data_IF_408335995111
#
_entry.id   IF_408335995111
#
_cell.length_a   1.000
_cell.length_b   1.000
_cell.length_c   1.000
_cell.angle_alpha   90.00
_cell.angle_beta   90.00
_cell.angle_gamma   90.00
#
_symmetry.space_group_name_H-M   'P 1'
#
loop_
_entity.id
_entity.type
_entity.pdbx_description
1 polymer ?
2 non-polymer ?
3 non-polymer ?
4 water ?
#
# COMPACT_ATOMS: atom_id res chain seq x y z
N UNK A 2 -6.95 -6.31 18.90
CA UNK A 2 -5.79 -6.61 19.79
C UNK A 2 -4.78 -7.48 19.03
N UNK A 3 -4.78 -7.33 17.71
CA UNK A 3 -3.90 -8.06 16.81
C UNK A 3 -2.78 -7.13 16.34
N UNK A 4 -1.55 -7.62 16.34
CA UNK A 4 -0.42 -6.80 15.94
C UNK A 4 -0.04 -6.85 14.47
N UNK A 5 0.60 -5.78 14.02
CA UNK A 5 1.07 -5.66 12.66
C UNK A 5 2.47 -5.09 12.63
N UNK A 6 3.42 -5.84 12.09
CA UNK A 6 4.77 -5.33 12.02
C UNK A 6 4.93 -4.73 10.64
N UNK A 7 5.57 -3.56 10.60
CA UNK A 7 5.75 -2.86 9.35
C UNK A 7 7.19 -2.81 8.87
N UNK A 8 7.40 -3.23 7.63
CA UNK A 8 8.72 -3.25 7.05
C UNK A 8 8.84 -2.11 6.05
N UNK A 9 9.89 -1.30 6.20
CA UNK A 9 10.12 -0.15 5.31
C UNK A 9 11.43 -0.32 4.56
N UNK A 10 11.36 -0.50 3.25
CA UNK A 10 12.56 -0.69 2.45
C UNK A 10 12.90 0.41 1.44
N UNK A 11 14.19 0.73 1.36
CA UNK A 11 14.66 1.73 0.43
C UNK A 11 14.15 3.12 0.74
N UNK A 12 14.61 4.08 -0.03
CA UNK A 12 14.20 5.47 0.17
C UNK A 12 12.67 5.59 0.20
N UNK A 13 12.01 5.17 -0.87
CA UNK A 13 10.56 5.23 -0.98
C UNK A 13 9.90 4.56 0.24
N UNK A 14 10.25 3.31 0.48
CA UNK A 14 9.67 2.62 1.61
C UNK A 14 9.82 3.42 2.89
N UNK A 15 11.00 3.95 3.12
CA UNK A 15 11.24 4.71 4.32
C UNK A 15 10.76 6.16 4.38
N UNK A 16 10.54 6.76 3.22
CA UNK A 16 10.05 8.12 3.21
C UNK A 16 8.52 8.15 3.32
N UNK A 17 7.82 7.15 2.79
CA UNK A 17 6.38 7.16 2.97
C UNK A 17 6.13 6.64 4.39
N UNK A 18 7.05 5.84 4.90
CA UNK A 18 6.94 5.26 6.23
C UNK A 18 7.11 6.34 7.27
N UNK A 19 8.04 7.25 6.98
CA UNK A 19 8.30 8.38 7.85
C UNK A 19 6.98 9.15 8.01
N UNK A 20 6.35 9.47 6.89
CA UNK A 20 5.09 10.18 6.89
C UNK A 20 3.96 9.38 7.58
N UNK A 21 3.95 8.07 7.39
CA UNK A 21 2.94 7.23 8.00
C UNK A 21 2.92 7.30 9.52
N UNK A 22 4.10 7.21 10.14
CA UNK A 22 4.22 7.27 11.59
C UNK A 22 4.06 8.68 12.12
N UNK A 23 4.27 9.67 11.26
CA UNK A 23 4.14 11.04 11.69
C UNK A 23 2.64 11.26 11.84
N UNK A 24 1.88 10.63 10.95
CA UNK A 24 0.44 10.75 10.92
C UNK A 24 -0.23 9.92 12.01
N UNK A 25 0.15 8.67 12.15
CA UNK A 25 -0.45 7.87 13.20
C UNK A 25 -0.16 8.53 14.55
N UNK A 26 1.04 9.06 14.71
CA UNK A 26 1.41 9.73 15.95
C UNK A 26 0.47 10.88 16.31
N UNK A 27 0.17 11.72 15.33
CA UNK A 27 -0.71 12.84 15.55
C UNK A 27 -2.08 12.33 16.02
N UNK A 28 -2.54 11.24 15.41
CA UNK A 28 -3.83 10.70 15.74
C UNK A 28 -3.93 10.04 17.10
N UNK A 29 -2.89 9.37 17.54
CA UNK A 29 -2.94 8.70 18.84
C UNK A 29 -2.37 9.54 19.98
N UNK A 30 -2.27 10.84 19.76
CA UNK A 30 -1.75 11.73 20.79
C UNK A 30 -0.35 11.41 21.28
N UNK A 31 0.49 10.85 20.41
CA UNK A 31 1.86 10.53 20.78
C UNK A 31 2.75 11.60 20.18
N UNK A 32 3.83 11.92 20.88
CA UNK A 32 4.76 12.94 20.40
C UNK A 32 5.88 12.25 19.67
N UNK A 33 6.82 13.04 19.09
CA UNK A 33 7.96 12.48 18.36
C UNK A 33 8.75 11.51 19.23
N UNK A 34 8.16 11.16 20.37
CA UNK A 34 8.74 10.20 21.31
C UNK A 34 7.59 9.52 22.06
N UNK A 35 6.98 10.21 23.02
CA UNK A 35 5.90 9.57 23.76
C UNK A 35 4.85 10.30 24.60
N UNK A 36 3.59 10.00 24.25
CA UNK A 36 2.34 10.48 24.88
C UNK A 36 2.17 11.93 25.34
N UNK A 37 0.91 12.33 25.58
CA UNK A 37 0.54 13.67 26.04
C UNK A 37 -0.18 13.58 27.39
N UNK A 45 -10.56 6.08 24.12
CA UNK A 45 -9.80 4.84 24.04
C UNK A 45 -9.69 4.36 22.61
N UNK A 46 -8.45 4.22 22.15
CA UNK A 46 -8.10 3.78 20.82
C UNK A 46 -7.12 2.63 20.98
N UNK A 47 -6.97 1.80 19.95
CA UNK A 47 -6.04 0.68 20.06
C UNK A 47 -4.68 1.06 19.47
N UNK A 48 -3.72 1.35 20.36
CA UNK A 48 -2.38 1.73 19.96
C UNK A 48 -1.56 0.48 19.73
N UNK A 49 -1.95 -0.57 20.43
CA UNK A 49 -1.24 -1.85 20.36
C UNK A 49 -1.07 -2.39 18.95
N UNK A 50 -2.10 -2.28 18.13
CA UNK A 50 -2.01 -2.80 16.78
C UNK A 50 -0.72 -2.35 16.08
N UNK A 51 -0.43 -1.05 16.12
CA UNK A 51 0.77 -0.54 15.46
C UNK A 51 1.88 -0.06 16.40
N UNK A 52 1.57 0.12 17.68
CA UNK A 52 2.59 0.57 18.65
C UNK A 52 2.90 -0.38 19.78
N UNK A 53 4.12 -0.25 20.29
CA UNK A 53 4.57 -1.08 21.40
C UNK A 53 4.80 -0.24 22.65
N UNK A 54 4.52 -0.83 23.80
CA UNK A 54 4.70 -0.18 25.11
C UNK A 54 6.17 -0.14 25.48
N UNK A 55 6.75 1.05 25.58
CA UNK A 55 8.16 1.13 25.94
C UNK A 55 8.36 0.80 27.42
N UNK A 56 9.52 0.21 27.73
CA UNK A 56 9.87 -0.17 29.09
C UNK A 56 10.02 1.07 29.98
N UNK A 57 9.44 2.17 29.52
CA UNK A 57 9.45 3.45 30.21
C UNK A 57 8.12 4.16 29.97
N UNK A 58 7.02 3.39 29.99
CA UNK A 58 5.68 3.93 29.77
C UNK A 58 5.61 4.89 28.57
N UNK A 59 6.55 4.75 27.63
CA UNK A 59 6.59 5.57 26.42
C UNK A 59 6.14 4.70 25.23
N UNK A 60 5.93 5.31 24.07
CA UNK A 60 5.51 4.56 22.89
C UNK A 60 6.50 4.56 21.74
N UNK A 61 6.55 3.42 21.05
CA UNK A 61 7.42 3.22 19.91
C UNK A 61 6.70 2.35 18.90
N UNK A 62 6.90 2.62 17.61
CA UNK A 62 6.28 1.87 16.53
C UNK A 62 6.91 0.52 16.23
N UNK A 63 6.05 -0.44 15.88
CA UNK A 63 6.46 -1.79 15.50
C UNK A 63 6.89 -1.61 14.05
N UNK A 64 7.99 -0.89 13.86
CA UNK A 64 8.48 -0.63 12.54
C UNK A 64 9.91 -1.09 12.40
N UNK A 65 10.27 -1.39 11.16
CA UNK A 65 11.60 -1.87 10.85
C UNK A 65 12.15 -1.12 9.64
N UNK A 66 13.08 -0.20 9.88
CA UNK A 66 13.67 0.57 8.80
C UNK A 66 14.86 -0.17 8.21
N UNK A 67 14.73 -0.64 6.97
CA UNK A 67 15.79 -1.38 6.29
C UNK A 67 16.21 -0.71 4.99
N UNK A 68 17.49 -0.41 4.87
CA UNK A 68 17.98 0.25 3.67
C UNK A 68 19.40 -0.22 3.34
N UNK A 69 19.79 -0.08 2.07
CA UNK A 69 21.10 -0.49 1.61
C UNK A 69 21.99 0.73 1.45
N UNK A 70 21.50 1.87 1.88
CA UNK A 70 22.27 3.10 1.80
C UNK A 70 21.90 3.89 3.03
N UNK A 71 22.88 4.57 3.64
CA UNK A 71 22.64 5.36 4.85
C UNK A 71 21.90 6.70 4.68
N UNK A 72 22.04 7.31 3.51
CA UNK A 72 21.43 8.61 3.25
C UNK A 72 20.05 8.86 3.86
N UNK A 73 19.05 8.06 3.46
CA UNK A 73 17.68 8.24 3.93
C UNK A 73 17.39 7.95 5.41
N UNK A 74 17.91 6.85 5.92
CA UNK A 74 17.66 6.51 7.31
C UNK A 74 18.28 7.53 8.26
N UNK A 75 19.40 8.10 7.86
CA UNK A 75 20.07 9.10 8.69
C UNK A 75 19.33 10.45 8.64
N UNK A 76 18.51 10.63 7.61
CA UNK A 76 17.70 11.85 7.47
C UNK A 76 16.65 11.79 8.58
N UNK A 77 16.01 10.63 8.68
CA UNK A 77 15.01 10.37 9.70
C UNK A 77 15.66 10.49 11.08
N UNK A 78 16.84 9.89 11.22
CA UNK A 78 17.55 9.94 12.49
C UNK A 78 18.03 11.34 12.91
N UNK A 79 18.40 12.17 11.93
CA UNK A 79 18.83 13.53 12.24
C UNK A 79 17.61 14.48 12.14
N UNK A 80 16.42 13.94 12.40
CA UNK A 80 15.17 14.70 12.33
C UNK A 80 14.38 14.73 13.65
N UNK A 81 13.20 15.37 13.64
CA UNK A 81 12.39 15.44 14.86
C UNK A 81 11.77 14.12 15.30
N UNK A 82 11.98 13.05 14.54
CA UNK A 82 11.41 11.76 14.91
C UNK A 82 12.45 10.69 15.20
N UNK A 83 13.69 11.11 15.37
CA UNK A 83 14.79 10.20 15.67
C UNK A 83 14.54 9.41 16.94
N UNK A 84 14.00 10.07 17.96
CA UNK A 84 13.72 9.43 19.25
C UNK A 84 12.56 8.44 19.26
N UNK A 85 11.66 8.58 18.30
CA UNK A 85 10.50 7.71 18.23
C UNK A 85 10.83 6.25 17.92
N UNK A 86 11.56 6.02 16.84
CA UNK A 86 11.92 4.69 16.42
C UNK A 86 12.74 3.89 17.39
N UNK A 87 12.57 2.58 17.36
CA UNK A 87 13.34 1.68 18.21
C UNK A 87 14.69 1.52 17.52
N UNK A 88 15.75 2.06 18.13
CA UNK A 88 17.10 1.98 17.58
C UNK A 88 17.58 0.62 17.08
N UNK A 89 17.17 -0.47 17.72
CA UNK A 89 17.59 -1.80 17.28
C UNK A 89 16.79 -2.29 16.09
N UNK A 90 15.85 -1.48 15.61
CA UNK A 90 15.03 -1.87 14.46
C UNK A 90 15.46 -1.20 13.16
N UNK A 91 16.61 -0.56 13.19
CA UNK A 91 17.15 0.15 12.04
C UNK A 91 18.36 -0.60 11.48
N UNK A 92 18.32 -0.95 10.19
CA UNK A 92 19.44 -1.66 9.58
C UNK A 92 19.94 -1.13 8.23
N UNK A 93 21.26 -0.99 8.13
CA UNK A 93 21.93 -0.50 6.92
C UNK A 93 23.04 -1.46 6.48
N UNK A 94 23.05 -1.84 5.21
CA UNK A 94 24.07 -2.76 4.68
C UNK A 94 25.39 -2.03 4.52
N UNK A 101 21.41 -2.01 -4.87
CA UNK A 101 22.57 -1.26 -5.34
C UNK A 101 22.33 -0.67 -6.72
N UNK A 102 21.05 -0.56 -7.07
CA UNK A 102 20.54 -0.03 -8.35
C UNK A 102 19.78 -1.13 -9.07
N UNK A 103 20.18 -2.38 -8.82
CA UNK A 103 19.57 -3.52 -9.50
C UNK A 103 18.77 -4.43 -8.57
N UNK A 104 17.69 -4.98 -9.10
CA UNK A 104 16.83 -5.91 -8.36
C UNK A 104 17.72 -7.05 -7.89
N UNK A 105 18.44 -7.63 -8.85
CA UNK A 105 19.34 -8.75 -8.59
C UNK A 105 20.26 -8.41 -7.43
N UNK A 106 20.89 -7.24 -7.53
CA UNK A 106 21.80 -6.77 -6.49
C UNK A 106 21.05 -6.67 -5.16
N UNK A 107 19.77 -6.34 -5.25
CA UNK A 107 18.97 -6.19 -4.05
C UNK A 107 18.56 -7.53 -3.50
N UNK A 108 18.11 -8.41 -4.37
CA UNK A 108 17.70 -9.72 -3.93
C UNK A 108 18.89 -10.40 -3.28
N UNK A 109 20.07 -10.07 -3.80
CA UNK A 109 21.32 -10.66 -3.36
C UNK A 109 21.69 -10.26 -1.93
N UNK A 110 21.82 -8.96 -1.71
CA UNK A 110 22.18 -8.44 -0.40
C UNK A 110 21.22 -8.85 0.72
N UNK A 111 20.04 -9.33 0.35
CA UNK A 111 19.10 -9.77 1.36
C UNK A 111 19.59 -11.08 1.93
N UNK A 112 19.88 -12.02 1.03
CA UNK A 112 20.37 -13.34 1.41
C UNK A 112 21.63 -13.15 2.25
N UNK A 113 22.42 -12.16 1.90
CA UNK A 113 23.64 -11.90 2.64
C UNK A 113 23.34 -11.36 4.03
N UNK A 114 22.31 -10.52 4.14
CA UNK A 114 21.98 -9.91 5.41
C UNK A 114 20.84 -10.61 6.14
N UNK A 115 20.37 -11.70 5.55
CA UNK A 115 19.29 -12.47 6.14
C UNK A 115 19.30 -12.47 7.68
N UNK A 116 20.19 -13.25 8.26
CA UNK A 116 20.28 -13.35 9.73
C UNK A 116 20.18 -12.03 10.48
N UNK A 117 20.94 -11.03 10.06
CA UNK A 117 20.89 -9.75 10.74
C UNK A 117 19.48 -9.16 10.72
N UNK A 118 18.85 -9.18 9.54
CA UNK A 118 17.51 -8.65 9.36
C UNK A 118 16.45 -9.38 10.22
N UNK A 119 16.46 -10.70 10.15
CA UNK A 119 15.49 -11.44 10.92
C UNK A 119 15.69 -11.40 12.42
N UNK A 120 16.86 -10.97 12.87
CA UNK A 120 17.06 -10.86 14.30
C UNK A 120 16.09 -9.78 14.78
N UNK A 121 15.91 -8.74 13.96
CA UNK A 121 15.01 -7.66 14.33
C UNK A 121 13.59 -8.09 14.09
N UNK A 122 13.35 -8.73 12.94
CA UNK A 122 11.99 -9.15 12.63
C UNK A 122 11.49 -10.22 13.59
N UNK A 123 12.32 -11.19 13.92
CA UNK A 123 11.85 -12.24 14.83
C UNK A 123 11.60 -11.72 16.22
N UNK A 124 12.41 -10.77 16.66
CA UNK A 124 12.25 -10.17 17.99
C UNK A 124 10.92 -9.44 18.11
N UNK A 125 10.62 -8.60 17.12
CA UNK A 125 9.35 -7.86 17.12
C UNK A 125 8.22 -8.85 17.03
N UNK A 126 8.43 -9.95 16.32
CA UNK A 126 7.40 -10.95 16.17
C UNK A 126 7.11 -11.57 17.54
N UNK A 127 8.14 -11.72 18.34
CA UNK A 127 7.97 -12.29 19.65
C UNK A 127 7.18 -11.39 20.56
N UNK A 128 7.58 -10.12 20.62
CA UNK A 128 6.91 -9.15 21.47
C UNK A 128 5.40 -9.27 21.36
N UNK A 129 4.91 -9.35 20.13
CA UNK A 129 3.48 -9.46 19.88
C UNK A 129 2.91 -10.72 20.54
N UNK A 130 1.68 -10.61 21.04
CA UNK A 130 1.03 -11.72 21.72
C UNK A 130 0.04 -12.38 20.77
N UNK A 131 -0.30 -11.66 19.71
CA UNK A 131 -1.21 -12.17 18.69
C UNK A 131 -0.93 -11.45 17.39
N UNK A 132 0.21 -11.77 16.80
CA UNK A 132 0.61 -11.17 15.53
C UNK A 132 -0.29 -11.59 14.41
N UNK A 133 -0.90 -10.62 13.74
CA UNK A 133 -1.77 -10.93 12.63
C UNK A 133 -0.94 -11.05 11.34
N UNK A 134 -0.08 -10.06 11.08
CA UNK A 134 0.71 -10.10 9.87
C UNK A 134 1.74 -9.01 9.67
N UNK A 135 2.18 -8.88 8.42
CA UNK A 135 3.19 -7.90 8.03
C UNK A 135 2.78 -6.98 6.89
N UNK A 136 3.23 -5.74 6.99
CA UNK A 136 2.98 -4.74 5.98
C UNK A 136 4.35 -4.30 5.46
N UNK A 137 4.50 -4.34 4.14
CA UNK A 137 5.76 -3.99 3.52
C UNK A 137 5.61 -2.76 2.64
N UNK A 138 6.31 -1.69 3.01
CA UNK A 138 6.27 -0.44 2.26
C UNK A 138 7.50 -0.42 1.38
N UNK A 139 7.29 -0.22 0.09
CA UNK A 139 8.41 -0.21 -0.83
C UNK A 139 7.97 0.23 -2.21
N UNK A 140 8.94 0.45 -3.08
CA UNK A 140 8.66 0.81 -4.47
C UNK A 140 8.90 -0.44 -5.31
N UNK A 141 8.26 -0.50 -6.48
CA UNK A 141 8.41 -1.63 -7.38
C UNK A 141 9.68 -1.48 -8.22
N UNK A 142 9.93 -0.27 -8.73
CA UNK A 142 11.13 -0.01 -9.53
C UNK A 142 12.31 -0.09 -8.58
N UNK A 143 13.26 0.84 -8.68
CA UNK A 143 14.40 0.80 -7.77
C UNK A 143 15.06 -0.55 -7.51
N UNK A 144 16.20 -0.55 -6.81
CA UNK A 144 16.87 -1.80 -6.52
C UNK A 144 16.45 -2.45 -5.21
N UNK A 145 16.69 -1.73 -4.11
CA UNK A 145 16.33 -2.17 -2.77
C UNK A 145 14.85 -2.58 -2.67
N UNK A 146 13.98 -1.58 -2.68
CA UNK A 146 12.55 -1.83 -2.61
C UNK A 146 12.10 -3.08 -3.33
N UNK A 147 12.51 -3.25 -4.59
CA UNK A 147 12.09 -4.42 -5.39
C UNK A 147 12.89 -5.66 -5.11
N UNK A 148 14.21 -5.52 -5.10
CA UNK A 148 15.10 -6.64 -4.84
C UNK A 148 15.03 -7.17 -3.42
N UNK A 149 15.48 -6.38 -2.45
CA UNK A 149 15.43 -6.81 -1.07
C UNK A 149 13.95 -7.04 -0.67
N UNK A 150 13.04 -6.30 -1.30
CA UNK A 150 11.63 -6.47 -1.03
C UNK A 150 11.13 -7.83 -1.44
N UNK A 151 11.47 -8.24 -2.67
CA UNK A 151 11.07 -9.56 -3.18
C UNK A 151 11.65 -10.70 -2.34
N UNK A 152 12.89 -10.54 -1.86
CA UNK A 152 13.51 -11.57 -1.03
C UNK A 152 12.77 -11.73 0.29
N UNK A 153 12.54 -10.63 0.99
CA UNK A 153 11.82 -10.64 2.26
C UNK A 153 10.46 -11.30 2.04
N UNK A 154 9.75 -10.87 1.00
CA UNK A 154 8.45 -11.42 0.68
C UNK A 154 8.48 -12.94 0.53
N UNK A 155 9.57 -13.47 -0.01
CA UNK A 155 9.72 -14.91 -0.18
C UNK A 155 10.03 -15.61 1.14
N UNK A 156 10.80 -14.94 1.99
CA UNK A 156 11.17 -15.50 3.29
C UNK A 156 10.00 -15.45 4.28
N UNK A 157 9.32 -14.31 4.37
CA UNK A 157 8.19 -14.18 5.28
C UNK A 157 7.21 -15.30 4.98
N UNK A 158 7.14 -15.70 3.72
CA UNK A 158 6.24 -16.76 3.28
C UNK A 158 6.64 -18.15 3.82
N UNK A 159 7.79 -18.22 4.50
CA UNK A 159 8.26 -19.47 5.10
C UNK A 159 8.46 -19.34 6.61
N UNK A 160 9.26 -18.39 7.06
CA UNK A 160 9.48 -18.19 8.48
C UNK A 160 8.14 -17.98 9.22
N UNK A 161 7.14 -17.45 8.51
CA UNK A 161 5.80 -17.18 9.05
C UNK A 161 4.69 -17.50 8.04
N UNK A 162 4.41 -18.79 7.83
CA UNK A 162 3.40 -19.32 6.91
C UNK A 162 1.96 -18.86 7.09
N UNK A 163 1.56 -18.64 8.34
CA UNK A 163 0.17 -18.26 8.65
C UNK A 163 -0.06 -16.76 8.68
N UNK A 164 0.91 -16.03 9.22
CA UNK A 164 0.82 -14.59 9.32
C UNK A 164 0.52 -13.98 7.94
N UNK A 165 -0.44 -13.07 7.91
CA UNK A 165 -0.86 -12.43 6.67
C UNK A 165 0.18 -11.43 6.16
N UNK A 166 0.17 -11.18 4.87
CA UNK A 166 1.10 -10.23 4.30
C UNK A 166 0.44 -9.21 3.37
N UNK A 167 0.58 -7.93 3.73
CA UNK A 167 0.00 -6.88 2.91
C UNK A 167 1.06 -5.87 2.52
N UNK A 168 0.86 -5.22 1.39
CA UNK A 168 1.84 -4.22 0.99
C UNK A 168 1.27 -2.98 0.35
N UNK A 169 2.00 -1.89 0.53
CA UNK A 169 1.67 -0.63 -0.09
C UNK A 169 2.85 -0.57 -1.05
N UNK A 170 2.56 -0.88 -2.30
CA UNK A 170 3.57 -0.91 -3.32
C UNK A 170 3.48 0.33 -4.21
N UNK A 171 4.59 1.05 -4.31
CA UNK A 171 4.65 2.26 -5.11
C UNK A 171 5.13 2.03 -6.55
N UNK A 172 4.21 2.21 -7.50
CA UNK A 172 4.49 2.06 -8.93
C UNK A 172 5.14 3.34 -9.47
N UNK A 173 6.15 3.19 -10.35
CA UNK A 173 6.82 4.38 -10.89
C UNK A 173 5.92 5.39 -11.58
N UNK A 174 6.50 6.53 -11.90
CA UNK A 174 5.76 7.57 -12.59
C UNK A 174 5.77 7.30 -14.08
N UNK A 175 4.61 6.87 -14.59
CA UNK A 175 4.40 6.57 -16.00
C UNK A 175 5.13 5.29 -16.40
N UNK A 179 11.96 7.54 -18.72
CA UNK A 179 12.33 7.03 -17.40
C UNK A 179 13.49 7.84 -16.81
N UNK A 180 14.44 7.13 -16.22
CA UNK A 180 15.63 7.70 -15.60
C UNK A 180 16.09 6.73 -14.52
N UNK A 181 16.06 5.45 -14.90
CA UNK A 181 16.48 4.33 -14.07
C UNK A 181 16.88 3.28 -15.10
N UNK A 182 16.20 3.34 -16.25
CA UNK A 182 16.44 2.47 -17.38
C UNK A 182 15.87 1.06 -17.25
N UNK A 183 16.05 0.44 -16.10
CA UNK A 183 15.58 -0.91 -15.91
C UNK A 183 14.37 -1.11 -15.01
N UNK A 184 13.60 -0.05 -14.78
CA UNK A 184 12.41 -0.15 -13.95
C UNK A 184 11.55 -1.30 -14.43
N UNK A 185 11.28 -1.38 -15.74
CA UNK A 185 10.45 -2.49 -16.25
C UNK A 185 10.99 -3.86 -15.85
N UNK A 186 12.29 -3.93 -15.56
CA UNK A 186 12.90 -5.19 -15.13
C UNK A 186 12.59 -5.40 -13.66
N UNK A 187 13.10 -4.52 -12.80
CA UNK A 187 12.82 -4.61 -11.37
C UNK A 187 11.33 -4.85 -11.15
N UNK A 188 10.50 -4.07 -11.86
CA UNK A 188 9.06 -4.14 -11.74
C UNK A 188 8.42 -5.50 -12.01
N UNK A 189 8.87 -6.17 -13.06
CA UNK A 189 8.31 -7.47 -13.41
C UNK A 189 8.73 -8.53 -12.40
N UNK A 190 10.00 -8.49 -12.02
CA UNK A 190 10.50 -9.44 -11.07
C UNK A 190 9.74 -9.34 -9.75
N UNK A 191 9.39 -8.11 -9.38
CA UNK A 191 8.66 -7.90 -8.13
C UNK A 191 7.18 -8.24 -8.25
N UNK A 192 6.54 -7.83 -9.34
CA UNK A 192 5.13 -8.14 -9.49
C UNK A 192 4.88 -9.64 -9.33
N UNK A 193 5.92 -10.44 -9.55
CA UNK A 193 5.80 -11.89 -9.42
C UNK A 193 5.67 -12.27 -7.95
N UNK A 194 6.53 -11.68 -7.12
CA UNK A 194 6.53 -11.95 -5.68
C UNK A 194 5.33 -11.26 -4.99
N UNK A 195 4.66 -10.36 -5.72
CA UNK A 195 3.51 -9.65 -5.17
C UNK A 195 2.25 -10.42 -5.51
N UNK A 196 2.34 -11.28 -6.51
CA UNK A 196 1.19 -12.07 -6.94
C UNK A 196 1.02 -13.37 -6.17
N UNK A 197 2.14 -14.01 -5.82
CA UNK A 197 2.06 -15.27 -5.10
C UNK A 197 2.54 -15.22 -3.69
N UNK A 198 3.32 -14.19 -3.36
CA UNK A 198 3.85 -14.04 -2.02
C UNK A 198 3.26 -12.83 -1.28
N UNK A 199 1.99 -12.54 -1.52
CA UNK A 199 1.35 -11.41 -0.87
C UNK A 199 -0.15 -11.64 -0.84
N UNK A 200 -0.75 -11.38 0.31
CA UNK A 200 -2.18 -11.56 0.47
C UNK A 200 -2.95 -10.36 -0.10
N UNK A 201 -2.45 -9.15 0.16
CA UNK A 201 -3.11 -7.94 -0.30
C UNK A 201 -2.13 -6.88 -0.79
N UNK A 202 -2.45 -6.32 -1.95
CA UNK A 202 -1.62 -5.33 -2.59
C UNK A 202 -2.25 -3.96 -2.81
N UNK A 203 -2.05 -3.03 -1.89
CA UNK A 203 -2.61 -1.71 -2.13
C UNK A 203 -1.66 -1.02 -3.10
N UNK A 204 -2.16 -0.73 -4.29
CA UNK A 204 -1.34 -0.11 -5.30
C UNK A 204 -1.36 1.41 -5.22
N UNK A 205 -0.16 1.99 -5.19
CA UNK A 205 -0.01 3.45 -5.17
C UNK A 205 0.69 3.83 -6.48
N UNK A 206 -0.08 4.40 -7.39
CA UNK A 206 0.41 4.81 -8.71
C UNK A 206 0.99 6.23 -8.62
N UNK A 207 2.30 6.35 -8.84
CA UNK A 207 2.96 7.65 -8.75
C UNK A 207 2.41 8.60 -9.79
N UNK A 208 2.03 8.06 -10.93
CA UNK A 208 1.45 8.89 -11.99
C UNK A 208 0.17 9.53 -11.49
N UNK A 209 -0.72 8.74 -10.89
CA UNK A 209 -1.98 9.27 -10.39
C UNK A 209 -1.72 10.20 -9.22
N UNK A 210 -0.73 9.86 -8.41
CA UNK A 210 -0.39 10.69 -7.26
C UNK A 210 -0.01 12.08 -7.73
N UNK A 211 0.77 12.14 -8.80
CA UNK A 211 1.18 13.41 -9.36
C UNK A 211 -0.03 14.22 -9.84
N UNK A 212 -0.67 13.75 -10.92
CA UNK A 212 -1.83 14.42 -11.50
C UNK A 212 -2.61 15.16 -10.44
N UNK A 213 -2.88 14.48 -9.33
CA UNK A 213 -3.61 15.08 -8.22
C UNK A 213 -2.82 16.28 -7.68
N UNK A 214 -1.71 15.98 -7.01
CA UNK A 214 -0.86 17.00 -6.45
C UNK A 214 -0.83 18.22 -7.36
N UNK A 215 -0.67 17.97 -8.66
CA UNK A 215 -0.60 19.01 -9.67
C UNK A 215 -1.94 19.71 -9.89
N UNK A 216 -2.95 18.94 -10.26
CA UNK A 216 -4.28 19.49 -10.53
C UNK A 216 -5.05 19.81 -9.25
N UNK A 217 -5.74 18.81 -8.70
CA UNK A 217 -6.52 19.00 -7.48
C UNK A 217 -5.65 19.43 -6.30
N UNK A 218 -4.72 20.35 -6.54
CA UNK A 218 -3.84 20.86 -5.49
C UNK A 218 -2.93 22.00 -5.96
N UNK A 219 -2.78 22.13 -7.28
CA UNK A 219 -2.00 23.19 -7.92
C UNK A 219 -0.51 23.34 -7.55
N UNK A 220 0.27 22.30 -7.87
CA UNK A 220 1.70 22.27 -7.62
C UNK A 220 2.38 21.89 -8.94
N UNK A 221 3.15 22.81 -9.52
CA UNK A 221 3.79 22.55 -10.81
C UNK A 221 4.85 21.46 -10.74
N UNK A 222 5.61 21.44 -9.66
CA UNK A 222 6.64 20.42 -9.51
C UNK A 222 6.43 19.71 -8.18
N UNK A 223 5.42 18.82 -8.12
CA UNK A 223 5.11 18.07 -6.89
C UNK A 223 6.30 17.23 -6.43
N UNK A 224 6.76 17.50 -5.21
CA UNK A 224 7.90 16.76 -4.66
C UNK A 224 7.44 15.46 -3.99
N UNK A 225 8.38 14.57 -3.68
CA UNK A 225 8.03 13.31 -3.03
C UNK A 225 7.40 13.57 -1.67
N UNK A 226 7.94 14.56 -0.96
CA UNK A 226 7.44 14.97 0.34
C UNK A 226 5.96 15.24 0.18
N UNK A 227 5.66 16.15 -0.74
CA UNK A 227 4.30 16.55 -1.05
C UNK A 227 3.46 15.35 -1.44
N UNK A 228 4.01 14.53 -2.32
CA UNK A 228 3.32 13.33 -2.79
C UNK A 228 3.05 12.34 -1.66
N UNK A 229 4.03 12.16 -0.78
CA UNK A 229 3.90 11.23 0.35
C UNK A 229 2.89 11.73 1.37
N UNK A 230 2.41 12.95 1.19
CA UNK A 230 1.43 13.49 2.09
C UNK A 230 0.11 12.82 1.76
N UNK A 231 -0.08 12.51 0.49
CA UNK A 231 -1.31 11.84 0.05
C UNK A 231 -1.29 10.39 0.51
N UNK A 232 -0.20 9.70 0.19
CA UNK A 232 -0.02 8.30 0.54
C UNK A 232 -0.24 8.09 2.03
N UNK A 233 0.22 9.04 2.83
CA UNK A 233 0.07 8.94 4.27
C UNK A 233 -1.40 8.92 4.70
N UNK A 234 -2.22 9.70 3.98
CA UNK A 234 -3.64 9.79 4.26
C UNK A 234 -4.33 8.49 3.98
N UNK A 235 -4.01 7.88 2.84
CA UNK A 235 -4.61 6.59 2.49
C UNK A 235 -4.15 5.54 3.49
N UNK A 236 -2.84 5.47 3.70
CA UNK A 236 -2.29 4.51 4.65
C UNK A 236 -2.94 4.75 5.99
N UNK A 237 -3.16 6.01 6.34
CA UNK A 237 -3.80 6.32 7.60
C UNK A 237 -5.28 5.94 7.65
N UNK A 238 -6.05 6.37 6.66
CA UNK A 238 -7.47 6.05 6.69
C UNK A 238 -7.75 4.55 6.58
N UNK A 239 -7.07 3.88 5.64
CA UNK A 239 -7.28 2.45 5.45
C UNK A 239 -6.96 1.57 6.67
N UNK A 240 -6.65 2.19 7.82
CA UNK A 240 -6.37 1.43 9.05
C UNK A 240 -7.16 1.97 10.25
N UNK A 241 -8.07 2.90 9.99
CA UNK A 241 -8.86 3.50 11.06
C UNK A 241 -9.78 2.55 11.80
N UNK A 242 -10.29 1.52 11.11
CA UNK A 242 -11.17 0.57 11.79
C UNK A 242 -10.39 -0.35 12.69
N UNK A 243 -9.06 -0.37 12.54
CA UNK A 243 -8.19 -1.20 13.37
C UNK A 243 -7.63 -0.42 14.56
N UNK A 244 -7.52 0.90 14.42
CA UNK A 244 -6.96 1.72 15.48
C UNK A 244 -8.05 2.34 16.36
N UNK A 245 -9.23 2.49 15.78
CA UNK A 245 -10.40 3.02 16.51
C UNK A 245 -11.45 1.90 16.31
N UNK A 246 -11.14 0.69 16.82
CA UNK A 246 -11.95 -0.52 16.76
C UNK A 246 -13.40 -0.49 17.17
N UNK A 247 -14.19 -1.28 16.44
CA UNK A 247 -15.60 -1.44 16.70
C UNK A 247 -15.88 -2.92 16.79
N UNK A 248 -17.09 -3.35 16.50
CA UNK A 248 -17.44 -4.76 16.57
C UNK A 248 -17.05 -5.48 15.28
N UNK A 249 -17.36 -4.88 14.14
CA UNK A 249 -17.02 -5.49 12.85
C UNK A 249 -15.73 -4.80 12.40
N UNK A 250 -15.09 -5.34 11.36
CA UNK A 250 -13.88 -4.73 10.79
C UNK A 250 -12.71 -4.43 11.75
N UNK A 251 -12.44 -5.29 12.74
CA UNK A 251 -11.33 -4.99 13.65
C UNK A 251 -10.04 -5.76 13.33
N UNK A 252 -10.17 -6.73 12.42
CA UNK A 252 -9.07 -7.56 11.95
C UNK A 252 -8.61 -6.95 10.65
N UNK A 253 -7.32 -7.04 10.32
CA UNK A 253 -6.86 -6.50 9.04
C UNK A 253 -7.53 -7.41 8.02
N UNK A 254 -7.44 -8.71 8.30
CA UNK A 254 -8.02 -9.75 7.46
C UNK A 254 -9.54 -9.60 7.33
N UNK A 255 -10.14 -8.83 8.23
CA UNK A 255 -11.57 -8.60 8.18
C UNK A 255 -11.87 -7.70 7.00
N UNK A 256 -10.88 -6.91 6.61
CA UNK A 256 -11.02 -6.02 5.46
C UNK A 256 -10.60 -6.75 4.21
N UNK A 257 -9.31 -7.08 4.15
CA UNK A 257 -8.78 -7.79 3.01
C UNK A 257 -9.71 -8.91 2.53
N UNK A 258 -10.25 -9.68 3.46
CA UNK A 258 -11.13 -10.78 3.07
C UNK A 258 -12.37 -10.28 2.31
N UNK A 259 -12.96 -9.19 2.78
CA UNK A 259 -14.16 -8.65 2.13
C UNK A 259 -13.86 -8.00 0.77
N UNK A 260 -12.58 -7.78 0.48
CA UNK A 260 -12.16 -7.15 -0.78
C UNK A 260 -11.56 -8.13 -1.79
N UNK A 261 -11.20 -9.31 -1.31
CA UNK A 261 -10.57 -10.32 -2.16
C UNK A 261 -11.30 -11.64 -2.01
N UNK A 262 -12.25 -11.93 -2.91
CA UNK A 262 -13.03 -13.16 -2.89
C UNK A 262 -12.20 -14.36 -3.33
N UNK A 263 -11.36 -14.14 -4.33
CA UNK A 263 -10.50 -15.18 -4.85
C UNK A 263 -9.04 -14.73 -4.75
N UNK A 264 -8.11 -15.68 -4.54
CA UNK A 264 -6.71 -15.26 -4.45
C UNK A 264 -6.24 -14.61 -5.75
N UNK A 265 -4.93 -14.51 -5.93
CA UNK A 265 -4.35 -13.90 -7.12
C UNK A 265 -4.88 -12.47 -7.29
N UNK A 266 -6.17 -12.37 -7.63
CA UNK A 266 -6.79 -11.07 -7.82
C UNK A 266 -6.90 -10.41 -6.46
N UNK A 267 -5.85 -9.70 -6.08
CA UNK A 267 -5.83 -9.01 -4.80
C UNK A 267 -5.08 -7.70 -4.93
N UNK A 268 -5.17 -7.07 -6.11
CA UNK A 268 -4.53 -5.79 -6.34
C UNK A 268 -5.60 -4.73 -6.25
N UNK A 269 -5.54 -3.93 -5.20
CA UNK A 269 -6.52 -2.91 -4.92
C UNK A 269 -6.08 -1.51 -5.28
N UNK A 270 -7.05 -0.68 -5.61
CA UNK A 270 -6.81 0.73 -5.92
C UNK A 270 -7.45 1.53 -4.79
N UNK A 271 -7.03 2.78 -4.60
CA UNK A 271 -7.63 3.58 -3.55
C UNK A 271 -8.06 4.94 -4.08
N UNK A 272 -8.67 5.73 -3.19
CA UNK A 272 -9.14 7.06 -3.53
C UNK A 272 -9.58 7.80 -2.28
N UNK A 273 -9.45 9.13 -2.29
CA UNK A 273 -9.86 9.93 -1.15
C UNK A 273 -10.80 11.06 -1.61
N UNK A 274 -11.67 11.52 -0.72
CA UNK A 274 -12.63 12.58 -1.08
C UNK A 274 -12.19 13.98 -0.70
N UNK A 275 -12.38 14.37 0.56
CA UNK A 275 -11.94 15.74 0.86
C UNK A 275 -10.42 15.86 0.67
N UNK A 276 -10.05 16.27 -0.54
CA UNK A 276 -8.65 16.43 -0.91
C UNK A 276 -8.04 17.82 -0.74
N UNK A 277 -8.85 18.87 -0.83
CA UNK A 277 -8.32 20.23 -0.74
C UNK A 277 -9.15 21.24 0.07
N UNK A 278 -9.30 22.43 -0.52
CA UNK A 278 -10.04 23.59 -0.04
C UNK A 278 -9.76 24.29 1.28
N UNK A 279 -10.63 25.26 1.52
CA UNK A 279 -10.65 26.15 2.68
C UNK A 279 -11.55 27.29 2.20
N UNK A 280 -12.35 26.99 1.17
CA UNK A 280 -13.27 27.94 0.56
C UNK A 280 -14.71 27.43 0.63
N UNK A 284 -17.15 28.94 2.74
CA UNK A 284 -17.29 27.49 2.82
C UNK A 284 -18.33 26.99 1.83
N UNK A 285 -18.69 25.72 1.98
CA UNK A 285 -19.68 25.09 1.11
C UNK A 285 -21.04 25.17 1.79
N UNK A 286 -22.10 24.81 1.06
CA UNK A 286 -23.46 24.86 1.62
C UNK A 286 -23.80 23.60 2.43
N UNK A 287 -23.20 22.47 2.07
CA UNK A 287 -23.44 21.21 2.77
C UNK A 287 -22.74 20.03 2.10
N UNK A 288 -21.99 19.27 2.90
CA UNK A 288 -21.27 18.09 2.44
C UNK A 288 -21.71 16.89 3.27
N UNK A 289 -22.51 16.02 2.64
CA UNK A 289 -23.05 14.85 3.31
C UNK A 289 -22.42 13.58 2.79
N UNK A 290 -22.63 12.48 3.50
CA UNK A 290 -22.09 11.20 3.10
C UNK A 290 -22.46 10.87 1.66
N UNK A 291 -23.50 11.54 1.16
CA UNK A 291 -23.98 11.31 -0.20
C UNK A 291 -22.98 11.70 -1.29
N UNK A 292 -22.63 12.98 -1.31
CA UNK A 292 -21.69 13.44 -2.31
C UNK A 292 -20.30 12.87 -2.04
N UNK A 293 -20.07 12.40 -0.81
CA UNK A 293 -18.80 11.80 -0.43
C UNK A 293 -18.64 10.44 -1.10
N UNK A 294 -19.67 9.62 -1.04
CA UNK A 294 -19.62 8.34 -1.68
C UNK A 294 -19.71 8.53 -3.20
N UNK A 295 -20.49 9.51 -3.63
CA UNK A 295 -20.65 9.77 -5.04
C UNK A 295 -19.30 10.08 -5.69
N UNK A 296 -18.47 10.84 -4.98
CA UNK A 296 -17.16 11.23 -5.48
C UNK A 296 -16.12 10.11 -5.45
N UNK A 297 -16.18 9.26 -4.42
CA UNK A 297 -15.26 8.15 -4.29
C UNK A 297 -15.42 7.22 -5.49
N UNK A 298 -16.33 7.57 -6.39
CA UNK A 298 -16.57 6.75 -7.57
C UNK A 298 -16.13 7.46 -8.85
N UNK A 299 -15.77 8.74 -8.74
CA UNK A 299 -15.33 9.48 -9.91
C UNK A 299 -13.85 9.16 -10.05
N UNK A 300 -13.44 8.64 -11.23
CA UNK A 300 -12.03 8.29 -11.47
C UNK A 300 -10.99 9.36 -11.15
N UNK A 301 -11.39 10.63 -11.15
CA UNK A 301 -10.46 11.71 -10.85
C UNK A 301 -9.95 11.66 -9.42
N UNK A 302 -10.63 10.90 -8.57
CA UNK A 302 -10.20 10.79 -7.18
C UNK A 302 -9.52 9.43 -6.94
N UNK A 303 -9.65 8.52 -7.91
CA UNK A 303 -9.04 7.21 -7.83
C UNK A 303 -7.54 7.39 -8.12
N UNK A 304 -6.71 7.07 -7.12
CA UNK A 304 -5.27 7.24 -7.24
C UNK A 304 -4.51 6.22 -8.09
N UNK A 305 -5.02 5.98 -9.28
CA UNK A 305 -4.40 5.06 -10.23
C UNK A 305 -4.82 5.54 -11.63
N UNK A 306 -3.94 5.34 -12.60
CA UNK A 306 -4.19 5.77 -13.96
C UNK A 306 -4.47 4.63 -14.92
N UNK A 307 -5.68 4.63 -15.48
CA UNK A 307 -6.12 3.60 -16.42
C UNK A 307 -6.45 4.13 -17.83
N UNK A 308 -6.10 3.35 -18.84
CA UNK A 308 -6.36 3.75 -20.21
C UNK A 308 -6.31 2.58 -21.18
N UNK A 313 -15.04 0.44 -22.14
CA UNK A 313 -16.02 -0.37 -21.40
C UNK A 313 -15.40 -1.64 -20.77
N UNK A 314 -16.21 -2.69 -20.70
CA UNK A 314 -15.87 -4.00 -20.14
C UNK A 314 -15.33 -4.09 -18.71
N UNK A 315 -14.33 -3.26 -18.34
CA UNK A 315 -13.79 -3.33 -16.98
C UNK A 315 -14.82 -2.99 -15.90
N UNK A 316 -14.65 -3.60 -14.74
CA UNK A 316 -15.59 -3.42 -13.66
C UNK A 316 -14.97 -3.76 -12.30
N UNK A 317 -15.67 -3.38 -11.24
CA UNK A 317 -15.21 -3.66 -9.91
C UNK A 317 -15.49 -5.11 -9.53
N UNK A 318 -14.81 -5.60 -8.49
CA UNK A 318 -15.01 -6.96 -7.98
C UNK A 318 -15.51 -6.82 -6.55
N UNK A 319 -15.27 -5.64 -5.98
CA UNK A 319 -15.69 -5.35 -4.62
C UNK A 319 -15.31 -3.93 -4.36
N UNK A 320 -15.97 -3.31 -3.39
CA UNK A 320 -15.69 -1.93 -3.06
C UNK A 320 -15.93 -1.69 -1.59
N UNK A 321 -14.99 -0.99 -0.97
CA UNK A 321 -15.11 -0.65 0.44
C UNK A 321 -15.02 0.86 0.57
N UNK A 322 -15.89 1.44 1.40
CA UNK A 322 -15.92 2.88 1.64
C UNK A 322 -15.81 3.10 3.15
N UNK A 323 -14.78 3.80 3.60
CA UNK A 323 -14.64 4.08 5.03
C UNK A 323 -14.90 5.56 5.28
N UNK A 324 -15.95 5.84 6.03
CA UNK A 324 -16.31 7.21 6.34
C UNK A 324 -16.04 7.56 7.79
N UNK A 325 -15.44 8.74 7.97
CA UNK A 325 -15.13 9.26 9.30
C UNK A 325 -16.08 10.41 9.63
N UNK A 326 -16.25 10.67 10.92
CA UNK A 326 -17.12 11.75 11.35
C UNK A 326 -18.57 11.33 11.49
N UNK A 327 -19.43 12.31 11.75
CA UNK A 327 -20.86 12.07 11.93
C UNK A 327 -21.48 11.52 10.67
N UNK A 328 -22.52 10.70 10.81
CA UNK A 328 -23.19 10.14 9.64
C UNK A 328 -24.64 9.71 9.85
N UNK A 329 -24.86 8.72 10.73
CA UNK A 329 -26.20 8.17 10.97
C UNK A 329 -26.47 7.26 9.78
N UNK A 330 -26.26 5.95 9.98
CA UNK A 330 -26.43 4.88 9.00
C UNK A 330 -27.75 4.84 8.26
N UNK A 331 -28.51 5.91 8.32
CA UNK A 331 -29.78 5.94 7.62
C UNK A 331 -29.53 6.67 6.31
N UNK A 332 -28.70 7.71 6.41
CA UNK A 332 -28.34 8.53 5.27
C UNK A 332 -27.59 7.65 4.27
N UNK A 333 -26.80 6.71 4.79
CA UNK A 333 -26.02 5.79 3.98
C UNK A 333 -26.85 4.89 3.07
N UNK A 334 -27.96 4.38 3.59
CA UNK A 334 -28.81 3.51 2.79
C UNK A 334 -29.34 4.32 1.59
N UNK A 335 -29.52 5.62 1.80
CA UNK A 335 -30.03 6.51 0.75
C UNK A 335 -29.03 6.79 -0.37
N UNK A 336 -27.75 6.94 -0.02
CA UNK A 336 -26.71 7.20 -1.00
C UNK A 336 -26.54 6.01 -1.96
N UNK A 337 -26.61 4.81 -1.40
CA UNK A 337 -26.46 3.60 -2.18
C UNK A 337 -27.56 3.53 -3.25
N UNK A 338 -28.79 3.79 -2.83
CA UNK A 338 -29.93 3.75 -3.73
C UNK A 338 -29.68 4.64 -4.94
N UNK A 339 -29.38 5.91 -4.68
CA UNK A 339 -29.13 6.85 -5.75
C UNK A 339 -28.09 6.31 -6.72
N UNK A 340 -27.11 5.58 -6.19
CA UNK A 340 -26.05 4.98 -7.03
C UNK A 340 -26.62 3.84 -7.88
N UNK A 341 -27.40 2.95 -7.26
CA UNK A 341 -27.99 1.82 -7.98
C UNK A 341 -28.81 2.33 -9.16
N UNK A 342 -29.48 3.45 -8.97
CA UNK A 342 -30.33 4.05 -10.01
C UNK A 342 -29.61 4.96 -11.02
N UNK A 343 -28.49 5.57 -10.62
CA UNK A 343 -27.73 6.43 -11.53
C UNK A 343 -26.62 5.65 -12.21
N UNK A 344 -26.66 4.32 -12.08
CA UNK A 344 -25.68 3.41 -12.67
C UNK A 344 -24.26 3.97 -12.56
N UNK A 345 -23.90 4.41 -11.36
CA UNK A 345 -22.58 4.98 -11.08
C UNK A 345 -21.47 3.99 -10.80
N UNK A 346 -21.84 2.74 -10.50
CA UNK A 346 -20.84 1.72 -10.19
C UNK A 346 -21.04 0.45 -11.01
N UNK A 347 -20.10 0.20 -11.93
CA UNK A 347 -20.17 -0.99 -12.77
C UNK A 347 -19.49 -2.15 -12.06
N UNK A 348 -20.27 -3.01 -11.43
CA UNK A 348 -19.70 -4.16 -10.74
C UNK A 348 -19.57 -5.38 -11.64
N UNK A 349 -19.01 -6.45 -11.09
CA UNK A 349 -18.83 -7.66 -11.87
C UNK A 349 -20.16 -8.14 -12.35
N UNK A 350 -20.17 -9.04 -13.34
CA UNK A 350 -21.41 -9.59 -13.89
C UNK A 350 -21.68 -10.98 -13.33
N UNK A 351 -20.61 -11.62 -12.87
CA UNK A 351 -20.71 -12.97 -12.34
C UNK A 351 -21.08 -13.08 -10.87
N UNK A 352 -21.77 -12.09 -10.32
CA UNK A 352 -22.10 -12.23 -8.91
C UNK A 352 -22.64 -11.04 -8.17
N UNK A 353 -22.78 -11.17 -6.84
CA UNK A 353 -23.29 -10.15 -5.92
C UNK A 353 -22.51 -8.82 -5.97
N UNK A 354 -23.08 -7.86 -6.69
CA UNK A 354 -22.48 -6.53 -6.84
C UNK A 354 -22.71 -5.66 -5.60
N UNK A 355 -21.71 -5.58 -4.72
CA UNK A 355 -21.90 -4.79 -3.51
C UNK A 355 -20.72 -3.96 -2.98
N UNK A 356 -21.05 -2.75 -2.54
CA UNK A 356 -20.10 -1.80 -1.98
C UNK A 356 -20.26 -1.76 -0.45
N UNK A 357 -19.18 -1.92 0.29
CA UNK A 357 -19.29 -1.91 1.75
C UNK A 357 -18.97 -0.58 2.37
N UNK A 358 -19.68 -0.27 3.44
CA UNK A 358 -19.46 0.96 4.14
C UNK A 358 -19.07 0.70 5.59
N UNK A 359 -18.03 1.39 6.02
CA UNK A 359 -17.53 1.26 7.39
C UNK A 359 -17.43 2.66 7.98
N UNK A 360 -18.22 2.88 9.02
CA UNK A 360 -18.26 4.17 9.69
C UNK A 360 -17.30 4.23 10.87
N UNK A 361 -16.05 4.58 10.59
CA UNK A 361 -15.02 4.66 11.62
C UNK A 361 -15.00 6.04 12.28
N UNK A 362 -14.36 6.11 13.43
CA UNK A 362 -14.25 7.38 14.12
C UNK A 362 -12.99 8.06 13.63
N UNK A 363 -12.61 9.11 14.33
CA UNK A 363 -11.40 9.86 14.02
C UNK A 363 -10.67 9.92 15.37
N UNK A 364 -9.54 10.61 15.42
CA UNK A 364 -8.83 10.70 16.67
C UNK A 364 -9.37 11.93 17.37
N UNK A 365 -9.38 11.94 18.71
CA UNK A 365 -9.88 13.11 19.43
C UNK A 365 -9.02 14.38 19.22
N UNK A 366 -8.68 14.68 17.96
CA UNK A 366 -7.86 15.85 17.58
C UNK A 366 -8.15 16.25 16.11
N UNK A 367 -8.45 17.52 15.87
CA UNK A 367 -8.76 18.02 14.51
C UNK A 367 -9.16 16.94 13.48
N UNK A 372 -17.04 17.89 9.70
CA UNK A 372 -17.20 17.56 8.29
C UNK A 372 -16.93 16.08 8.02
N UNK A 373 -17.50 15.58 6.93
CA UNK A 373 -17.33 14.19 6.52
C UNK A 373 -15.95 14.01 5.87
N UNK A 374 -15.59 12.75 5.66
CA UNK A 374 -14.31 12.38 5.09
C UNK A 374 -14.50 10.97 4.51
N UNK A 375 -13.92 10.69 3.34
CA UNK A 375 -14.09 9.36 2.80
C UNK A 375 -12.90 8.72 2.11
N UNK A 376 -12.71 7.42 2.35
CA UNK A 376 -11.63 6.66 1.73
C UNK A 376 -12.18 5.45 1.01
N UNK A 377 -11.82 5.28 -0.25
CA UNK A 377 -12.28 4.12 -1.00
C UNK A 377 -11.12 3.12 -1.11
N UNK A 378 -11.49 1.85 -1.30
CA UNK A 378 -10.54 0.75 -1.50
C UNK A 378 -11.33 -0.20 -2.38
N UNK A 379 -10.91 -0.32 -3.64
CA UNK A 379 -11.63 -1.17 -4.56
C UNK A 379 -10.73 -2.15 -5.26
N UNK A 380 -11.29 -3.33 -5.54
CA UNK A 380 -10.57 -4.35 -6.29
C UNK A 380 -11.23 -4.23 -7.64
N UNK A 381 -10.60 -3.48 -8.54
CA UNK A 381 -11.12 -3.20 -9.88
C UNK A 381 -10.29 -3.92 -10.95
N UNK A 382 -10.96 -4.28 -12.04
CA UNK A 382 -10.33 -5.02 -13.13
C UNK A 382 -9.29 -4.26 -13.93
N UNK A 383 -9.60 -3.02 -14.28
CA UNK A 383 -8.67 -2.22 -15.06
C UNK A 383 -7.32 -2.03 -14.39
N UNK A 384 -7.13 -2.69 -13.24
CA UNK A 384 -5.87 -2.57 -12.53
C UNK A 384 -4.76 -3.28 -13.31
N UNK A 385 -5.16 -4.27 -14.10
CA UNK A 385 -4.24 -5.06 -14.91
C UNK A 385 -3.49 -4.24 -15.93
N UNK A 386 -4.08 -3.10 -16.28
CA UNK A 386 -3.49 -2.18 -17.24
C UNK A 386 -2.03 -1.88 -16.90
N UNK A 387 -1.74 -1.65 -15.62
CA UNK A 387 -0.38 -1.36 -15.17
C UNK A 387 0.53 -2.54 -15.41
N UNK A 388 0.02 -3.74 -15.12
CA UNK A 388 0.78 -4.96 -15.31
C UNK A 388 1.06 -5.09 -16.81
N UNK A 389 0.04 -4.78 -17.60
CA UNK A 389 0.17 -4.84 -19.06
C UNK A 389 1.22 -3.80 -19.48
N UNK A 390 0.98 -2.55 -19.10
CA UNK A 390 1.86 -1.45 -19.42
C UNK A 390 3.32 -1.74 -19.06
N UNK A 391 3.52 -2.70 -18.18
CA UNK A 391 4.87 -3.04 -17.73
C UNK A 391 5.49 -4.11 -18.59
N UNK A 392 4.69 -5.10 -18.97
CA UNK A 392 5.19 -6.17 -19.81
C UNK A 392 5.52 -5.61 -21.17
N UNK A 393 4.67 -4.72 -21.67
CA UNK A 393 4.89 -4.11 -22.99
C UNK A 393 6.29 -3.49 -22.99
N UNK A 394 6.66 -2.91 -21.86
CA UNK A 394 7.96 -2.30 -21.70
C UNK A 394 9.01 -3.38 -21.50
N UNK A 395 8.76 -4.28 -20.57
CA UNK A 395 9.71 -5.37 -20.33
C UNK A 395 9.99 -6.03 -21.66
N UNK A 396 8.94 -6.56 -22.30
CA UNK A 396 9.10 -7.21 -23.58
C UNK A 396 10.07 -6.40 -24.45
N UNK A 397 9.68 -5.18 -24.81
CA UNK A 397 10.52 -4.32 -25.63
C UNK A 397 11.99 -4.41 -25.22
N UNK A 398 12.31 -3.93 -24.02
CA UNK A 398 13.68 -3.95 -23.53
C UNK A 398 14.27 -5.35 -23.53
N UNK A 399 13.41 -6.36 -23.50
CA UNK A 399 13.89 -7.73 -23.47
C UNK A 399 14.32 -8.21 -24.86
N UNK A 400 13.45 -7.99 -25.84
CA UNK A 400 13.72 -8.40 -27.22
C UNK A 400 15.00 -7.79 -27.79
N UNK A 401 15.68 -6.94 -27.01
CA UNK A 401 16.90 -6.31 -27.47
C UNK A 401 18.07 -6.60 -26.54
N UNK A 402 17.85 -7.44 -25.55
CA UNK A 402 18.90 -7.77 -24.58
C UNK A 402 19.47 -6.47 -24.01
N UNK A 403 18.58 -5.53 -23.74
CA UNK A 403 18.95 -4.23 -23.20
C UNK A 403 19.36 -4.29 -21.73
N UNK A 404 20.45 -3.61 -21.41
CA UNK A 404 20.96 -3.52 -20.04
C UNK A 404 21.09 -4.83 -19.28
N UNK A 405 20.87 -5.97 -19.94
CA UNK A 405 20.98 -7.26 -19.27
C UNK A 405 22.34 -7.46 -18.59
N UNK A 406 23.25 -6.53 -18.78
CA UNK A 406 24.58 -6.62 -18.19
C UNK A 406 24.73 -5.74 -16.96
N UNK A 407 24.45 -6.32 -15.81
CA UNK A 407 24.54 -5.64 -14.51
C UNK A 407 23.66 -6.50 -13.60
N UNK A 408 22.76 -7.23 -14.25
CA UNK A 408 21.85 -8.13 -13.58
C UNK A 408 22.48 -9.52 -13.75
N UNK A 409 22.88 -9.82 -14.98
CA UNK A 409 23.53 -11.09 -15.29
C UNK A 409 24.92 -11.09 -14.64
N UNK A 410 25.05 -10.27 -13.60
CA UNK A 410 26.30 -10.15 -12.86
C UNK A 410 26.16 -10.81 -11.49
N UNK A 411 25.21 -11.74 -11.37
CA UNK A 411 24.98 -12.43 -10.12
C UNK A 411 23.80 -13.39 -10.13
N UNK A 412 24.08 -14.65 -10.47
CA UNK A 412 23.06 -15.69 -10.51
C UNK A 412 21.93 -15.41 -11.48
N UNK A 413 22.31 -14.92 -12.65
CA UNK A 413 21.38 -14.60 -13.71
C UNK A 413 22.05 -15.14 -14.98
N UNK A 414 22.64 -16.33 -14.82
CA UNK A 414 23.34 -17.02 -15.90
C UNK A 414 22.34 -17.78 -16.77
N UNK A 415 21.09 -17.34 -16.68
CA UNK A 415 19.95 -17.86 -17.43
C UNK A 415 18.77 -16.95 -17.07
N UNK A 416 17.52 -17.42 -17.17
CA UNK A 416 16.40 -16.53 -16.88
C UNK A 416 15.23 -16.89 -15.97
N UNK A 417 15.14 -16.12 -14.90
CA UNK A 417 14.07 -16.22 -13.91
C UNK A 417 13.07 -15.19 -14.44
N UNK A 418 13.54 -14.36 -15.37
CA UNK A 418 12.74 -13.33 -16.01
C UNK A 418 11.56 -13.97 -16.72
N UNK A 419 11.83 -15.06 -17.41
CA UNK A 419 10.78 -15.76 -18.14
C UNK A 419 9.74 -16.33 -17.17
N UNK A 420 10.19 -16.81 -16.02
CA UNK A 420 9.26 -17.35 -15.04
C UNK A 420 8.32 -16.22 -14.61
N UNK A 421 8.89 -15.08 -14.24
CA UNK A 421 8.12 -13.93 -13.79
C UNK A 421 7.12 -13.46 -14.84
N UNK A 422 7.59 -13.06 -16.01
CA UNK A 422 6.71 -12.58 -17.07
C UNK A 422 5.46 -13.47 -17.24
N UNK A 423 5.65 -14.79 -17.31
CA UNK A 423 4.53 -15.72 -17.45
C UNK A 423 3.59 -15.64 -16.26
N UNK A 424 4.13 -15.59 -15.06
CA UNK A 424 3.31 -15.49 -13.86
C UNK A 424 2.45 -14.25 -13.98
N UNK A 425 3.10 -13.12 -14.31
CA UNK A 425 2.41 -11.85 -14.44
C UNK A 425 1.34 -11.88 -15.53
N UNK A 426 1.61 -12.60 -16.62
CA UNK A 426 0.63 -12.70 -17.70
C UNK A 426 -0.59 -13.44 -17.15
N UNK A 427 -0.35 -14.29 -16.16
CA UNK A 427 -1.44 -15.04 -15.52
C UNK A 427 -2.38 -14.09 -14.78
N UNK A 428 -1.78 -13.11 -14.09
CA UNK A 428 -2.54 -12.13 -13.33
C UNK A 428 -3.41 -11.31 -14.26
N UNK A 429 -2.88 -10.96 -15.43
CA UNK A 429 -3.65 -10.15 -16.36
C UNK A 429 -4.73 -10.97 -17.00
N UNK A 430 -4.48 -12.28 -17.10
CA UNK A 430 -5.44 -13.18 -17.71
C UNK A 430 -6.69 -13.37 -16.86
N UNK A 431 -6.51 -13.51 -15.55
CA UNK A 431 -7.64 -13.68 -14.64
C UNK A 431 -8.37 -12.37 -14.34
N UNK A 432 -7.63 -11.26 -14.28
CA UNK A 432 -8.24 -9.96 -13.99
C UNK A 432 -9.18 -9.62 -15.15
N UNK A 433 -8.76 -9.94 -16.38
CA UNK A 433 -9.57 -9.70 -17.58
C UNK A 433 -10.67 -10.78 -17.61
N UNK A 434 -10.28 -12.00 -17.24
CA UNK A 434 -11.21 -13.12 -17.20
C UNK A 434 -12.30 -12.83 -16.18
N UNK A 435 -12.01 -11.91 -15.26
CA UNK A 435 -12.93 -11.56 -14.18
C UNK A 435 -14.06 -10.59 -14.59
N UNK A 436 -13.88 -9.85 -15.67
CA UNK A 436 -14.95 -8.95 -16.06
C UNK A 436 -15.95 -9.72 -16.95
N UNK A 437 -15.57 -10.94 -17.31
CA UNK A 437 -16.41 -11.80 -18.15
C UNK A 437 -17.53 -12.43 -17.33
N UNK A 438 -18.77 -12.33 -17.80
CA UNK A 438 -19.92 -12.89 -17.10
C UNK A 438 -19.73 -14.39 -16.84
N UNK A 439 -18.91 -15.01 -17.69
CA UNK A 439 -18.61 -16.44 -17.63
C UNK A 439 -17.87 -16.81 -16.34
N UNK A 440 -16.84 -16.02 -16.04
CA UNK A 440 -15.96 -16.15 -14.88
C UNK A 440 -16.24 -17.30 -13.90
#
# INVERSE_FOLDING_TARGET
MPREIITLQLGQCGNQIGFEFWKQLCAEHGISPEAIVEEFATEGTDRKDVFFYQADDEHYIPRAVLLDLEPRVIHSILNSPYAKLYNPENIYLSEHGGGAGNNWASGFSQGEKIHEDIFDIIDREADGSDSLEGFVLCHSIAGGTGSGLGSYLLERLNDRYPKKLVQTYSVFPNQDEMSDVVVQPYNSLLTLKRLTQNADCLVVLDNTALNRIATDRLHIQNPSFSQINQLVSTIMSASTTTLRYPGYMNNDLIGLIASLIPTPRLHFLMTGYTPLTTDQSVASVRKTTVLDVMRRLLQPKNVMVSTGRDRQTNHCYIAILNIIQGEVDPTQVHKSLQRIRERKLANFIPWGPASIQVALSRKSPYLPSAHRVSGLMMANHTSISSLFERTCRQYDKLRKREAFLEQFRKEDMFKDNFDEMDTSREIVQQLIDEYHAATRPDYISWGTQVDVDGGEQKLISEEDLLLEHHHHHH
#
